data_IF_745815640610
#
_entry.id   IF_745815640610
#
_cell.length_a   1.000
_cell.length_b   1.000
_cell.length_c   1.000
_cell.angle_alpha   90.00
_cell.angle_beta   90.00
_cell.angle_gamma   90.00
#
_symmetry.space_group_name_H-M   'P 1'
#
loop_
_entity.id
_entity.type
_entity.pdbx_description
1 polymer ?
#
# COMPACT_ATOMS: atom_id res chain seq x y z
N UNK A 1 -10.39 -5.09 -15.71
CA UNK A 1 -9.26 -4.67 -14.50
C UNK A 1 -9.31 -4.24 -13.33
N UNK A 2 -8.61 -4.62 -12.04
CA UNK A 2 -9.06 -4.65 -10.61
C UNK A 2 -8.55 -3.61 -10.27
N UNK A 3 -7.93 -3.00 -10.83
CA UNK A 3 -7.30 -1.58 -10.09
C UNK A 3 -7.55 -0.49 -11.46
N UNK A 4 -7.53 1.18 -10.78
CA UNK A 4 -7.63 1.97 -11.74
C UNK A 4 -6.61 2.74 -11.47
N UNK A 5 -5.66 3.81 -12.05
CA UNK A 5 -4.38 3.99 -11.89
C UNK A 5 -4.72 5.50 -12.29
N UNK A 6 -3.35 6.60 -12.01
CA UNK A 6 -3.27 7.58 -12.52
C UNK A 6 -2.18 8.07 -12.31
N UNK A 7 -1.14 8.69 -13.17
CA UNK A 7 -0.15 9.20 -13.11
C UNK A 7 0.10 10.87 -12.99
N UNK A 8 0.28 11.65 -12.02
CA UNK A 8 0.19 12.98 -12.10
C UNK A 8 1.93 13.35 -10.63
N UNK A 9 2.22 14.33 -11.50
CA UNK A 9 3.35 15.00 -10.83
C UNK A 9 4.20 14.37 -10.47
N UNK A 10 4.51 12.71 -10.56
CA UNK A 10 5.77 12.11 -10.14
C UNK A 10 5.32 11.12 -9.22
N UNK A 11 3.61 11.12 -8.81
CA UNK A 11 3.69 10.35 -7.70
C UNK A 11 2.22 8.92 -8.75
N UNK A 12 2.15 8.26 -8.98
CA UNK A 12 1.19 7.00 -9.37
C UNK A 12 -0.25 6.70 -7.66
N UNK A 13 -1.03 7.28 -8.47
CA UNK A 13 -2.19 7.14 -7.52
C UNK A 13 -2.99 5.63 -8.09
N UNK A 14 -2.94 4.74 -7.34
CA UNK A 14 -3.99 3.51 -7.16
C UNK A 14 -5.08 3.56 -6.30
N UNK A 15 -5.71 3.05 -7.28
CA UNK A 15 -7.17 3.04 -6.33
C UNK A 15 -8.04 1.31 -6.79
N UNK A 16 -8.13 1.06 -5.58
CA UNK A 16 -8.59 -0.65 -5.65
C UNK A 16 -10.12 -0.38 -4.87
N UNK A 17 -10.68 -0.48 -6.11
CA UNK A 17 -11.99 -0.33 -5.98
C UNK A 17 -13.10 -1.12 -5.60
N UNK A 18 -12.88 -2.02 -4.80
CA UNK A 18 -13.97 -3.45 -4.20
C UNK A 18 -12.34 -4.14 -3.57
N UNK A 19 -12.84 -4.84 -2.55
CA UNK A 19 -11.93 -5.93 -2.16
C UNK A 19 -11.60 -6.70 -2.96
N UNK A 20 -10.48 -7.03 -2.47
CA UNK A 20 -10.00 -8.69 -3.38
C UNK A 20 -10.53 -9.75 -2.72
N UNK A 21 -9.77 -10.79 -3.28
CA UNK A 21 -10.33 -12.04 -3.16
C UNK A 21 -9.40 -12.99 -3.67
N UNK A 22 -9.13 -14.12 -3.23
CA UNK A 22 -8.68 -15.09 -3.89
C UNK A 22 -8.06 -15.08 -5.50
N UNK A 23 -9.02 -14.89 -6.03
CA UNK A 23 -8.87 -14.78 -7.66
C UNK A 23 -8.13 -13.75 -8.05
N UNK A 24 -8.53 -12.80 -7.53
CA UNK A 24 -7.73 -11.10 -8.19
C UNK A 24 -6.38 -10.74 -7.28
N UNK A 25 -6.65 -10.78 -6.26
CA UNK A 25 -5.46 -10.46 -5.63
C UNK A 25 -4.24 -10.37 -6.04
N UNK A 26 -3.67 -11.55 -6.90
CA UNK A 26 -2.29 -11.43 -7.62
C UNK A 26 -2.16 -10.85 -8.21
N UNK A 27 -3.71 -10.43 -9.19
CA UNK A 27 -3.84 -9.76 -10.10
C UNK A 27 -3.14 -8.15 -9.91
N UNK A 28 -3.66 -8.17 -8.73
CA UNK A 28 -3.85 -6.10 -8.24
C UNK A 28 -2.60 -6.27 -8.24
N UNK A 29 -1.78 -7.30 -7.44
CA UNK A 29 -0.68 -6.64 -7.21
C UNK A 29 0.36 -6.65 -8.21
N UNK A 30 0.58 -7.21 -8.87
CA UNK A 30 1.22 -7.48 -9.97
C UNK A 30 0.93 -6.17 -11.18
N UNK A 31 -0.07 -5.81 -11.22
CA UNK A 31 -0.64 -4.62 -12.02
C UNK A 31 0.28 -3.18 -11.25
N UNK A 32 0.06 -3.54 -9.92
CA UNK A 32 0.82 -2.02 -9.30
C UNK A 32 1.87 -2.17 -9.58
N UNK A 33 2.84 -3.13 -9.14
CA UNK A 33 4.22 -3.83 -9.85
C UNK A 33 4.75 -2.99 -10.79
N UNK A 34 4.12 -3.86 -11.88
CA UNK A 34 4.19 -3.47 -13.84
C UNK A 34 4.27 -1.65 -13.62
N UNK A 35 3.15 -0.85 -13.05
CA UNK A 35 3.24 0.61 -12.98
C UNK A 35 4.43 0.76 -12.60
N UNK A 36 4.56 0.68 -11.04
CA UNK A 36 5.91 1.20 -10.66
C UNK A 36 7.15 0.88 -11.38
N UNK A 37 7.26 0.13 -11.88
CA UNK A 37 8.54 -0.55 -12.67
C UNK A 37 8.52 0.25 -13.98
N UNK A 38 7.50 0.37 -14.46
CA UNK A 38 7.07 1.21 -15.65
C UNK A 38 7.38 2.74 -16.25
N UNK A 39 6.95 3.45 -14.84
CA UNK A 39 6.67 4.46 -14.86
C UNK A 39 8.01 5.37 -13.70
N UNK A 40 8.27 4.55 -12.71
CA UNK A 40 9.24 5.14 -11.94
C UNK A 40 8.79 6.35 -11.19
N UNK A 41 7.91 6.03 -10.24
CA UNK A 41 7.17 7.39 -9.38
C UNK A 41 8.39 7.54 -8.33
N UNK A 42 8.11 8.78 -7.58
CA UNK A 42 8.52 9.25 -6.80
C UNK A 42 8.28 8.90 -5.53
N UNK A 43 6.72 8.54 -5.73
CA UNK A 43 5.80 8.19 -4.67
C UNK A 43 4.54 7.08 -5.18
N UNK A 44 4.31 6.36 -4.79
CA UNK A 44 2.99 5.83 -4.79
C UNK A 44 1.83 5.86 -3.69
N UNK A 45 0.54 6.23 -4.12
CA UNK A 45 -0.76 6.01 -2.66
C UNK A 45 -1.79 5.57 -3.55
N UNK A 46 -2.22 4.69 -2.53
CA UNK A 46 -3.30 3.71 -2.77
C UNK A 46 -4.07 3.91 -2.30
N UNK A 47 -5.52 4.22 -2.85
CA UNK A 47 -6.85 4.47 -2.21
C UNK A 47 -7.70 3.34 -2.13
N UNK A 48 -7.88 2.65 -0.60
CA UNK A 48 -8.42 1.30 -0.23
C UNK A 48 -9.71 1.74 -0.58
N UNK A 49 -10.94 -0.02 -0.95
CA UNK A 49 -11.86 0.35 -1.00
C UNK A 49 -12.99 0.31 0.26
N UNK A 50 -12.01 0.20 1.65
CA UNK A 50 -12.79 0.52 2.77
C UNK A 50 -12.26 0.50 3.60
N UNK A 51 -12.65 0.94 5.14
CA UNK A 51 -11.72 1.71 6.29
C UNK A 51 -11.07 0.50 7.00
N UNK A 52 -11.88 -0.58 6.17
CA UNK A 52 -10.88 -2.03 7.04
C UNK A 52 -10.77 -3.20 6.15
N UNK A 53 -9.65 -3.34 5.08
CA UNK A 53 -9.34 -3.32 4.21
C UNK A 53 -9.45 -4.76 4.48
N UNK A 54 -9.93 -6.35 3.76
CA UNK A 54 -9.66 -7.50 4.21
C UNK A 54 -8.63 -8.26 4.17
N UNK A 55 -7.99 -9.19 4.60
CA UNK A 55 -7.09 -9.84 4.39
C UNK A 55 -6.81 -10.25 2.98
N UNK A 56 -6.80 -10.60 2.10
CA UNK A 56 -6.89 -10.43 0.95
C UNK A 56 -6.27 -8.97 0.07
N UNK A 57 -7.03 -8.41 0.52
CA UNK A 57 -6.43 -6.99 0.37
C UNK A 57 -5.13 -6.32 0.63
N UNK A 58 -5.30 -6.45 1.84
CA UNK A 58 -4.09 -5.73 3.03
C UNK A 58 -2.60 -6.73 2.57
N UNK A 59 -3.25 -8.41 2.40
CA UNK A 59 -1.84 -9.11 1.66
C UNK A 59 -1.09 -8.59 0.82
N UNK A 60 -2.15 -8.11 -0.70
CA UNK A 60 -1.36 -7.71 -1.49
C UNK A 60 -0.93 -6.88 -1.56
N UNK A 61 -1.56 -5.43 -0.86
CA UNK A 61 -0.78 -4.17 -0.06
C UNK A 61 0.76 -4.59 0.27
N UNK A 62 0.46 -5.30 0.90
CA UNK A 62 2.01 -5.46 1.67
C UNK A 62 3.19 -6.16 0.98
N UNK A 63 2.47 -7.13 0.06
CA UNK A 63 3.85 -7.45 -1.07
C UNK A 63 4.05 -6.38 -1.81
N UNK A 64 3.08 -5.37 -2.43
CA UNK A 64 3.57 -4.17 -3.28
C UNK A 64 4.49 -3.22 -2.18
N UNK A 65 4.09 -2.83 -0.98
CA UNK A 65 4.63 -2.27 -0.01
C UNK A 65 6.43 -2.99 0.22
N UNK A 66 6.33 -3.96 -0.10
CA UNK A 66 8.26 -4.48 0.51
C UNK A 66 8.57 -4.36 -1.09
N UNK A 67 8.30 -4.78 -2.56
CA UNK A 67 8.92 -4.13 -3.48
C UNK A 67 9.14 -2.57 -3.36
N UNK A 68 8.15 -2.02 -3.23
CA UNK A 68 8.40 -0.47 -2.92
C UNK A 68 9.81 -0.04 -2.57
N UNK A 69 9.57 -0.85 -1.14
CA UNK A 69 10.54 -0.25 -0.20
C UNK A 69 12.16 -1.04 -0.93
N UNK A 70 12.10 -1.82 -1.70
CA UNK A 70 12.85 -2.44 -2.10
C UNK A 70 13.80 -1.45 -3.27
N UNK A 71 12.97 -0.71 -3.91
CA UNK A 71 13.22 0.33 -4.78
C UNK A 71 13.26 1.50 -4.19
N UNK A 72 13.83 1.99 -2.86
CA UNK A 72 13.73 3.01 -2.12
C UNK A 72 11.89 4.34 -2.84
N UNK A 73 11.45 3.53 -3.08
CA UNK A 73 9.93 4.57 -3.29
C UNK A 73 8.44 4.39 -2.21
N UNK A 74 8.73 5.52 -1.96
CA UNK A 74 7.77 5.23 -0.54
C UNK A 74 6.39 5.10 -1.22
N UNK A 75 5.73 4.54 0.33
CA UNK A 75 4.16 4.17 -0.51
C UNK A 75 3.42 4.56 1.02
N UNK A 76 2.37 5.11 0.29
CA UNK A 76 0.96 5.70 1.43
C UNK A 76 -0.39 5.14 1.09
N UNK A 77 -0.78 4.97 1.88
CA UNK A 77 -2.67 4.41 1.72
C UNK A 77 -3.50 5.14 2.27
N UNK A 78 -4.48 5.52 1.74
CA UNK A 78 -5.61 6.01 1.90
C UNK A 78 -6.73 5.55 2.13
N UNK A 79 -7.68 5.90 3.05
CA UNK A 79 -9.19 5.42 2.94
C UNK A 79 -10.03 5.66 1.74
N UNK A 80 -11.12 4.89 1.92
CA UNK A 80 -12.02 5.25 0.39
C UNK A 80 -12.56 6.78 0.36
N UNK A 81 -12.63 7.91 1.34
CA UNK A 81 -13.16 8.85 0.69
C UNK A 81 -11.06 9.87 0.67
N UNK A 82 -10.10 9.31 0.61
CA UNK A 82 -9.08 9.92 0.82
C UNK A 82 -8.12 10.26 1.89
N UNK A 83 -8.99 9.99 3.03
CA UNK A 83 -8.42 9.95 4.56
C UNK A 83 -7.15 8.96 4.69
N UNK A 84 -6.52 9.12 5.62
CA UNK A 84 -5.69 8.69 6.40
C UNK A 84 -6.27 7.41 6.56
N UNK A 85 -5.73 5.88 6.57
CA UNK A 85 -6.56 4.64 7.51
C UNK A 85 -6.24 4.82 8.68
N UNK A 86 -7.49 4.05 9.45
CA UNK A 86 -7.63 4.10 11.30
C UNK A 86 -5.88 3.07 11.58
N UNK A 87 -5.25 2.14 10.42
CA UNK A 87 -3.97 2.14 10.51
C UNK A 87 -3.23 1.40 9.82
N UNK A 88 -1.66 2.02 9.78
CA UNK A 88 -0.96 2.23 8.91
C UNK A 88 -0.38 0.85 8.11
N UNK A 89 -0.32 0.74 7.08
CA UNK A 89 0.48 -0.50 6.22
C UNK A 89 1.54 -0.58 6.65
N UNK A 90 1.59 -2.13 6.88
CA UNK A 90 2.80 -2.41 7.63
C UNK A 90 3.28 -1.90 9.01
N UNK A 91 2.46 -1.03 9.76
CA UNK A 91 2.41 -0.20 11.27
C UNK A 91 2.63 -1.38 12.05
N UNK A 92 1.78 -2.74 11.89
CA UNK A 92 2.19 -3.58 12.34
C UNK A 92 3.81 -4.05 12.42
N UNK A 93 4.54 -3.38 11.56
CA UNK A 93 5.20 -3.60 11.24
C UNK A 93 6.07 -3.22 12.51
N UNK A 94 7.04 -2.69 12.82
CA UNK A 94 7.45 -2.30 13.28
C UNK A 94 8.79 -1.47 13.52
N UNK A 95 7.84 -1.82 13.06
CA UNK A 95 8.88 -1.15 13.18
C UNK A 95 9.13 -0.40 13.35
N UNK A 96 9.59 -0.53 14.56
CA UNK A 96 9.78 -0.26 14.54
C UNK A 96 10.38 0.54 14.58
N UNK A 97 9.58 -0.22 15.01
CA UNK A 97 9.64 0.73 15.38
C UNK A 97 9.38 0.61 15.20
N UNK A 98 9.50 0.67 15.88
CA UNK A 98 9.58 1.30 16.46
C UNK A 98 9.71 1.05 16.69
N UNK A 99 9.28 0.44 17.01
CA UNK A 99 9.52 0.53 17.38
C UNK A 99 9.60 0.96 18.05
N UNK A 100 9.81 0.28 18.36
CA UNK A 100 9.56 0.99 19.00
C UNK A 100 9.99 1.37 18.82
N UNK A 101 9.83 1.31 19.46
CA UNK A 101 9.52 1.56 19.95
C UNK A 101 9.51 1.52 19.80
N UNK A 102 9.78 1.36 20.75
CA UNK A 102 9.51 1.73 21.00
C UNK A 102 10.22 1.54 20.95
N UNK A 103 10.17 1.47 21.66
CA UNK A 103 9.99 1.10 22.16
C UNK A 103 9.97 1.02 22.05
N UNK A 104 10.39 0.70 22.42
CA UNK A 104 10.41 1.16 22.98
C UNK A 104 10.25 0.99 22.98
N UNK A 105 10.35 1.32 22.99
CA UNK A 105 10.22 1.03 22.81
C UNK A 105 10.59 0.80 23.13
N UNK A 106 10.44 1.26 23.10
CA UNK A 106 10.45 1.53 23.41
C UNK A 106 10.63 0.49 23.23
N UNK A 107 10.34 0.40 23.94
CA UNK A 107 10.65 0.74 23.84
C UNK A 107 10.37 0.18 23.46
N UNK A 108 10.47 0.36 23.90
CA UNK A 108 10.22 0.85 24.12
C UNK A 108 9.97 0.57 23.72
#
# INVERSE_FOLDING_TARGET
MVITHQLAEGVLYVRIPRELDVGNRAAAALEIEALVHAHRPGRVEVRLPSHHPSPMTFGALARVHRMCQSLGVPLATTGPDGEAPPEPLGGALPDRAHQLEHGARRDH
#
